data_IF_626530101091
#
_entry.id   IF_626530101091
#
_cell.length_a   1.000
_cell.length_b   1.000
_cell.length_c   1.000
_cell.angle_alpha   90.00
_cell.angle_beta   90.00
_cell.angle_gamma   90.00
#
_symmetry.space_group_name_H-M   'P 1'
#
loop_
_entity.id
_entity.type
_entity.pdbx_description
1 polymer ?
#
# COMPACT_ATOMS: atom_id res chain seq x y z
N UNK A 1 9.78 5.73 32.59
CA UNK A 1 9.92 5.15 31.42
C UNK A 1 8.80 4.37 30.92
N UNK A 2 8.00 4.48 30.04
CA UNK A 2 6.70 4.26 29.73
C UNK A 2 7.27 3.02 28.79
N UNK A 3 7.35 1.73 29.18
CA UNK A 3 7.60 0.90 27.94
C UNK A 3 6.34 0.45 27.50
N UNK A 4 6.64 0.79 25.45
CA UNK A 4 5.38 0.53 25.04
C UNK A 4 4.91 -1.41 25.36
N UNK A 5 3.72 -1.27 25.18
CA UNK A 5 3.35 -2.53 25.47
C UNK A 5 3.03 -3.00 23.61
N UNK A 6 3.64 -4.17 23.67
CA UNK A 6 3.40 -4.28 22.21
C UNK A 6 2.24 -5.20 21.74
N UNK A 7 1.04 -4.44 21.49
CA UNK A 7 -0.43 -5.21 21.08
C UNK A 7 0.07 -5.88 19.57
N UNK A 8 -0.35 -7.10 19.43
CA UNK A 8 -0.04 -7.67 18.08
C UNK A 8 -2.09 -7.35 17.73
N UNK A 9 -1.64 -6.94 16.31
CA UNK A 9 -3.14 -6.91 15.65
C UNK A 9 -3.56 -8.17 15.26
N UNK A 10 -5.38 -8.32 15.70
CA UNK A 10 -5.89 -9.21 15.92
C UNK A 10 -6.54 -8.92 14.39
N UNK A 11 -7.88 -10.04 14.07
CA UNK A 11 -8.83 -9.60 13.25
C UNK A 11 -9.96 -8.41 13.57
N UNK A 12 -10.15 -8.49 15.10
CA UNK A 12 -10.73 -7.49 15.47
C UNK A 12 -10.49 -5.93 15.22
N UNK A 13 -8.77 -5.85 15.96
CA UNK A 13 -8.55 -4.55 15.91
C UNK A 13 -8.34 -4.19 14.42
N UNK A 14 -7.86 -5.34 13.69
CA UNK A 14 -7.76 -5.04 11.99
C UNK A 14 -9.41 -4.38 11.34
N UNK A 15 -10.25 -5.46 11.76
CA UNK A 15 -11.58 -4.87 11.09
C UNK A 15 -11.38 -3.51 11.78
N UNK A 16 -12.00 -3.06 12.84
CA UNK A 16 -12.35 -2.12 13.48
C UNK A 16 -11.54 -0.82 12.67
N UNK A 17 -9.91 -0.68 12.58
CA UNK A 17 -9.30 0.36 11.76
C UNK A 17 -9.20 0.27 10.53
N UNK A 18 -9.93 -1.04 10.00
CA UNK A 18 -10.69 -0.41 8.16
C UNK A 18 -11.92 0.43 8.14
N UNK A 19 -13.30 -0.10 9.64
CA UNK A 19 -14.02 0.41 9.26
C UNK A 19 -14.01 2.40 10.30
N UNK A 20 -13.20 2.52 11.06
CA UNK A 20 -12.80 3.56 11.46
C UNK A 20 -12.14 4.70 11.47
N UNK A 21 -10.84 4.09 10.53
CA UNK A 21 -9.75 5.21 10.56
C UNK A 21 -9.67 4.97 8.85
N UNK A 22 -9.66 3.60 8.20
CA UNK A 22 -9.62 3.44 6.72
C UNK A 22 -10.08 4.41 5.71
N UNK A 23 -11.48 3.43 5.78
CA UNK A 23 -12.54 3.97 4.49
C UNK A 23 -12.76 5.29 5.46
N UNK A 24 -13.41 6.30 6.50
CA UNK A 24 -13.76 7.57 6.64
C UNK A 24 -12.41 8.75 5.75
N UNK A 25 -11.19 8.15 6.12
CA UNK A 25 -10.15 8.85 5.52
C UNK A 25 -9.95 8.90 4.15
N UNK A 26 -10.58 7.59 3.40
CA UNK A 26 -10.37 7.65 1.76
C UNK A 26 -11.41 8.68 1.48
N UNK A 27 -12.76 8.19 1.87
CA UNK A 27 -14.11 9.07 1.51
C UNK A 27 -13.79 10.81 1.79
N UNK A 28 -13.29 11.04 3.11
CA UNK A 28 -12.70 12.36 3.30
C UNK A 28 -11.62 13.30 2.65
N UNK A 29 -10.76 12.38 2.28
CA UNK A 29 -9.57 12.47 1.71
C UNK A 29 -9.10 12.03 0.13
N UNK A 30 -9.18 11.49 -0.37
CA UNK A 30 -9.61 11.11 -1.71
C UNK A 30 -10.29 11.30 -2.81
N UNK A 31 -9.59 12.05 -3.63
CA UNK A 31 -9.83 12.83 -4.69
C UNK A 31 -9.91 11.99 -6.51
N UNK A 32 -11.01 11.72 -6.22
CA UNK A 32 -11.32 10.76 -7.56
C UNK A 32 -12.56 11.43 -8.14
N UNK A 33 -12.59 11.33 -9.38
CA UNK A 33 -13.65 10.61 -10.55
C UNK A 33 -14.42 9.63 -10.44
N UNK A 34 -13.40 8.62 -9.77
CA UNK A 34 -14.57 6.67 -9.34
C UNK A 34 -14.34 6.61 -8.00
N UNK A 35 -15.27 6.52 -7.47
CA UNK A 35 -15.62 6.09 -6.49
C UNK A 35 -15.79 5.02 -5.92
N UNK A 36 -14.58 3.99 -7.08
CA UNK A 36 -14.74 2.76 -6.74
C UNK A 36 -13.04 2.63 -5.62
N UNK A 37 -13.21 1.58 -4.95
CA UNK A 37 -11.98 1.49 -3.94
C UNK A 37 -11.95 -0.02 -3.98
N UNK A 38 -10.50 -0.53 -4.12
CA UNK A 38 -9.95 -1.52 -3.63
C UNK A 38 -9.02 -2.02 -2.64
N UNK A 39 -9.53 -2.38 -1.67
CA UNK A 39 -8.75 -2.43 -0.76
C UNK A 39 -7.98 -3.78 -0.72
N UNK A 40 -6.72 -3.72 -1.18
CA UNK A 40 -5.91 -4.75 -1.36
C UNK A 40 -5.01 -5.26 0.08
N UNK A 41 -4.92 -6.39 0.43
CA UNK A 41 -3.98 -7.15 1.47
C UNK A 41 -3.79 -8.27 1.36
N UNK A 42 -2.29 -8.60 2.46
CA UNK A 42 -1.77 -10.06 2.49
C UNK A 42 -3.00 -11.01 2.79
N UNK A 43 -2.43 -12.52 3.25
CA UNK A 43 -3.01 -12.92 4.01
C UNK A 43 -2.63 -13.38 4.92
N UNK A 44 -2.46 -12.80 5.96
CA UNK A 44 -1.95 -12.72 7.30
C UNK A 44 -3.23 -13.24 7.93
N UNK A 45 -2.92 -13.92 9.02
CA UNK A 45 -4.21 -14.55 9.83
C UNK A 45 -5.72 -13.13 10.02
N UNK A 46 -4.75 -12.24 10.86
CA UNK A 46 -5.90 -11.04 11.20
C UNK A 46 -6.70 -10.30 9.71
N UNK A 47 -6.34 -10.58 8.79
CA UNK A 47 -6.73 -10.42 7.80
C UNK A 47 -8.20 -11.11 7.04
N UNK A 48 -8.11 -12.45 7.53
CA UNK A 48 -9.39 -12.81 7.61
C UNK A 48 -10.95 -12.43 8.24
N UNK A 49 -10.52 -11.15 9.39
CA UNK A 49 -12.21 -11.14 9.70
C UNK A 49 -12.77 -9.90 8.89
N UNK A 50 -11.87 -9.68 7.88
CA UNK A 50 -13.22 -9.01 6.79
C UNK A 50 -13.14 -9.50 5.71
N UNK A 51 -15.05 -8.98 5.04
CA UNK A 51 -15.44 -9.52 3.96
C UNK A 51 -16.03 -8.41 3.04
N UNK A 52 -15.83 -9.06 1.70
CA UNK A 52 -17.08 -8.57 0.76
C UNK A 52 -18.47 -7.56 1.64
N UNK A 53 -18.71 -8.82 2.02
CA UNK A 53 -20.31 -9.11 2.47
C UNK A 53 -19.97 -7.43 3.86
N UNK A 54 -19.09 -7.49 4.69
CA UNK A 54 -18.65 -6.24 5.73
C UNK A 54 -18.92 -5.30 4.79
N UNK A 55 -18.18 -4.92 4.34
CA UNK A 55 -17.65 -3.92 2.99
C UNK A 55 -18.89 -3.35 2.51
N UNK A 56 -19.91 -3.80 2.13
CA UNK A 56 -21.47 -3.32 1.61
C UNK A 56 -21.73 -2.67 2.91
N UNK A 57 -22.19 -2.31 3.83
CA UNK A 57 -22.64 -1.36 5.15
C UNK A 57 -22.14 -0.23 4.49
N UNK A 58 -20.66 0.18 4.35
CA UNK A 58 -19.82 1.19 4.10
C UNK A 58 -20.35 1.95 2.35
N UNK A 59 -20.08 0.91 1.53
CA UNK A 59 -20.29 1.40 0.26
C UNK A 59 -21.71 2.10 -0.36
N UNK A 60 -21.61 3.57 0.57
CA UNK A 60 -23.20 4.41 0.58
C UNK A 60 -21.89 5.70 -0.18
N UNK A 61 -23.14 6.30 -0.75
CA UNK A 61 -22.91 7.54 -1.46
C UNK A 61 -21.80 7.63 -2.47
N UNK A 62 -22.44 6.64 -3.41
CA UNK A 62 -22.00 6.15 -4.36
C UNK A 62 -20.13 5.34 -4.31
N UNK A 63 -20.09 5.72 -3.45
CA UNK A 63 -18.58 4.28 -3.18
C UNK A 63 -19.10 3.37 -3.29
N UNK A 64 -18.07 2.76 -3.53
CA UNK A 64 -18.13 1.08 -3.66
C UNK A 64 -16.47 0.47 -3.30
N UNK A 65 -16.73 0.12 -2.26
CA UNK A 65 -15.34 -0.54 -1.27
C UNK A 65 -15.35 -1.89 -1.86
N UNK A 66 -14.17 -2.73 -2.19
CA UNK A 66 -14.42 -4.18 -2.48
C UNK A 66 -13.00 -4.67 -2.22
N UNK A 67 -12.72 -5.93 -1.06
CA UNK A 67 -11.40 -6.26 -0.65
C UNK A 67 -11.24 -7.23 -1.94
N UNK A 68 -9.77 -7.22 -2.16
CA UNK A 68 -8.65 -8.58 -2.86
C UNK A 68 -7.60 -8.52 -1.95
N UNK A 69 -7.55 -10.10 -1.87
CA UNK A 69 -6.29 -10.88 -1.26
C UNK A 69 -5.65 -10.66 -2.21
N UNK A 70 -4.20 -10.56 -1.86
CA UNK A 70 -3.16 -10.76 -2.25
C UNK A 70 -2.96 -12.64 -2.62
N UNK A 71 -2.76 -12.78 -4.19
CA UNK A 71 -1.91 -14.22 -4.61
C UNK A 71 -0.98 -14.44 -3.22
N UNK A 72 -0.94 -15.89 -2.64
CA UNK A 72 0.25 -16.19 -1.68
C UNK A 72 1.47 -15.83 -2.17
N UNK A 73 2.30 -15.50 -0.99
CA UNK A 73 3.84 -16.23 -1.07
C UNK A 73 4.67 -14.67 -2.67
N UNK A 74 3.73 -13.91 -2.46
CA UNK A 74 4.03 -13.22 -3.40
C UNK A 74 4.14 -11.53 -3.00
N UNK A 75 5.00 -11.62 -2.47
CA UNK A 75 5.10 -9.74 -1.86
C UNK A 75 5.37 -8.77 -2.83
N UNK A 76 6.00 -8.91 -4.02
CA UNK A 76 6.14 -8.25 -4.79
C UNK A 76 5.00 -7.56 -5.44
N UNK A 77 3.87 -8.39 -5.23
CA UNK A 77 2.99 -8.08 -5.48
C UNK A 77 1.96 -7.23 -4.25
N UNK A 78 2.35 -6.16 -3.63
CA UNK A 78 1.94 -5.80 -2.89
C UNK A 78 3.02 -4.42 -2.94
N UNK A 79 2.21 -3.22 -3.00
CA UNK A 79 2.75 -2.12 -2.94
C UNK A 79 3.82 -1.50 -1.59
N UNK A 80 2.98 -2.43 -0.66
CA UNK A 80 3.66 -1.41 0.54
C UNK A 80 5.08 -2.25 0.59
N UNK A 81 5.12 -3.77 0.62
CA UNK A 81 5.97 -4.59 0.49
C UNK A 81 7.12 -4.47 -0.47
N UNK A 82 6.73 -3.98 -1.73
CA UNK A 82 7.57 -4.04 -2.52
C UNK A 82 8.33 -2.97 -2.70
N UNK A 83 8.34 -1.84 -2.22
CA UNK A 83 9.20 -0.48 -1.86
C UNK A 83 8.44 0.38 -1.36
N UNK A 84 7.16 0.46 -1.01
CA UNK A 84 7.00 1.91 -0.20
C UNK A 84 7.33 2.00 1.40
N UNK A 85 7.42 0.92 2.04
CA UNK A 85 8.23 0.62 3.26
C UNK A 85 9.52 1.14 3.49
N UNK A 86 9.66 0.28 2.18
CA UNK A 86 12.03 0.65 2.06
C UNK A 86 11.69 2.22 1.31
N UNK A 87 11.36 2.96 0.86
CA UNK A 87 10.90 4.53 0.96
C UNK A 87 10.82 4.97 2.07
N UNK A 88 9.94 4.75 2.84
CA UNK A 88 9.69 5.40 4.26
C UNK A 88 11.18 4.79 5.50
N UNK A 89 11.39 3.44 5.28
CA UNK A 89 12.34 3.38 5.82
C UNK A 89 13.50 3.82 5.80
N UNK A 90 14.09 4.10 4.17
CA UNK A 90 15.49 4.98 4.18
C UNK A 90 15.35 6.61 4.49
N UNK A 91 14.05 7.07 4.69
CA UNK A 91 13.66 8.76 5.38
C UNK A 91 14.23 8.61 6.85
N UNK A 92 13.41 7.30 7.57
CA UNK A 92 13.31 6.99 8.75
C UNK A 92 15.05 6.73 9.27
N UNK A 93 15.79 5.91 8.79
CA UNK A 93 16.96 5.81 9.40
C UNK A 93 18.02 7.48 8.99
N UNK A 94 17.58 8.14 8.46
CA UNK A 94 18.82 9.55 8.53
C UNK A 94 18.13 10.31 9.78
N UNK A 95 17.12 10.05 10.65
CA UNK A 95 16.81 10.50 12.09
C UNK A 95 17.43 9.66 13.16
N UNK A 96 17.78 10.28 13.83
CA UNK A 96 17.89 9.76 15.72
C UNK A 96 16.87 9.26 15.98
N UNK A 97 16.68 7.96 16.79
CA UNK A 97 15.36 7.58 17.54
C UNK A 97 16.10 7.09 18.30
N UNK A 98 15.85 7.44 19.69
CA UNK A 98 16.12 6.31 21.35
C UNK A 98 15.15 5.80 22.09
N UNK A 99 13.75 6.45 21.28
CA UNK A 99 12.74 5.33 21.84
C UNK A 99 11.56 5.48 20.89
N UNK A 100 10.72 4.39 21.51
CA UNK A 100 9.48 4.26 20.28
C UNK A 100 8.55 5.86 20.17
N UNK A 101 8.72 6.49 21.15
CA UNK A 101 7.99 7.93 20.25
C UNK A 101 9.21 8.46 19.36
N UNK A 102 10.33 8.68 19.33
CA UNK A 102 10.83 8.38 18.50
C UNK A 102 10.95 8.14 17.20
N UNK A 103 10.50 6.66 16.98
CA UNK A 103 10.42 6.29 16.10
C UNK A 103 9.27 6.43 15.59
N UNK A 104 8.16 6.24 15.58
CA UNK A 104 6.74 7.05 15.54
C UNK A 104 6.94 8.78 14.93
N UNK A 105 7.38 9.28 15.72
CA UNK A 105 7.60 10.40 15.14
C UNK A 105 8.73 10.62 13.80
N UNK A 106 9.35 9.61 13.78
CA UNK A 106 10.76 9.51 12.67
C UNK A 106 9.74 8.78 11.84
N UNK A 107 8.94 8.51 11.53
CA UNK A 107 8.14 7.36 10.80
C UNK A 107 7.22 8.57 9.55
N UNK A 108 6.60 9.08 10.62
CA UNK A 108 5.42 10.05 10.54
C UNK A 108 6.02 11.33 9.47
N UNK A 109 7.45 12.05 10.08
CA UNK A 109 8.42 12.79 9.03
C UNK A 109 8.56 12.02 8.17
N UNK A 110 9.40 10.72 7.85
CA UNK A 110 9.40 10.30 7.00
C UNK A 110 8.38 9.94 5.69
N UNK A 111 7.11 9.81 6.41
CA UNK A 111 5.60 9.85 5.53
C UNK A 111 5.60 10.91 5.15
N UNK A 112 5.60 12.38 5.17
CA UNK A 112 5.07 13.31 5.46
C UNK A 112 6.88 13.95 4.26
N UNK A 113 7.72 13.90 4.60
CA UNK A 113 9.13 13.92 3.18
C UNK A 113 8.66 12.80 1.65
N UNK A 114 8.26 11.46 2.25
CA UNK A 114 7.98 10.98 1.15
C UNK A 114 7.06 11.56 0.04
N UNK A 115 7.79 11.70 -1.32
CA UNK A 115 6.77 12.58 -2.12
C UNK A 115 5.78 11.00 -2.80
N UNK A 116 4.70 12.01 -4.03
CA UNK A 116 4.34 11.48 -4.70
C UNK A 116 4.77 10.56 -5.46
N UNK A 117 5.97 11.11 -6.13
CA UNK A 117 6.95 10.30 -6.51
C UNK A 117 8.02 8.78 -6.59
N UNK A 118 8.13 8.81 -5.12
CA UNK A 118 8.61 7.53 -4.52
C UNK A 118 7.88 6.47 -4.49
N UNK A 119 6.30 7.21 -4.44
CA UNK A 119 4.76 5.96 -4.58
C UNK A 119 4.31 5.44 -5.60
N UNK A 120 4.91 6.41 -6.72
CA UNK A 120 4.43 6.29 -8.37
C UNK A 120 5.60 5.51 -8.99
N UNK A 121 6.61 5.17 -8.60
CA UNK A 121 7.88 4.77 -8.63
C UNK A 121 7.63 3.10 -7.85
N UNK A 122 6.68 2.59 -7.30
CA UNK A 122 6.42 1.85 -6.82
C UNK A 122 5.85 1.04 -7.79
N UNK A 123 4.39 2.04 -7.89
CA UNK A 123 3.53 1.51 -8.89
C UNK A 123 4.15 0.63 -10.27
N UNK A 124 5.12 1.40 -11.09
CA UNK A 124 5.91 1.15 -12.26
C UNK A 124 6.78 0.13 -11.87
N UNK A 125 7.27 -0.16 -10.76
CA UNK A 125 7.65 -1.47 -10.27
C UNK A 125 6.73 -2.72 -10.65
N UNK A 126 5.56 -2.17 -9.74
CA UNK A 126 4.76 -3.85 -9.80
C UNK A 126 3.68 -4.09 -11.14
N UNK A 127 4.02 -2.76 -11.89
CA UNK A 127 3.43 -3.30 -13.22
C UNK A 127 4.39 -3.90 -14.35
N UNK A 128 5.84 -3.61 -13.85
CA UNK A 128 6.41 -4.68 -14.74
C UNK A 128 6.92 -5.99 -13.69
N UNK A 129 6.79 -6.53 -12.29
CA UNK A 129 6.58 -7.74 -11.77
C UNK A 129 5.29 -8.24 -12.47
N UNK A 130 4.60 -7.67 -13.06
CA UNK A 130 3.21 -8.24 -13.19
C UNK A 130 3.70 -9.13 -14.51
N UNK A 131 4.17 -8.08 -15.42
CA UNK A 131 4.46 -8.55 -16.58
C UNK A 131 5.21 -9.83 -16.65
N UNK A 132 6.30 -9.62 -15.44
CA UNK A 132 7.37 -10.56 -15.40
C UNK A 132 6.65 -12.42 -15.06
N UNK A 133 5.67 -12.00 -14.01
CA UNK A 133 4.95 -13.24 -13.48
C UNK A 133 3.91 -13.84 -14.75
N UNK A 134 3.74 -12.95 -15.73
CA UNK A 134 2.65 -13.83 -16.59
C UNK A 134 3.94 -14.44 -17.41
N UNK A 135 4.79 -13.35 -18.23
CA UNK A 135 6.02 -14.12 -18.89
C UNK A 135 6.80 -16.19 -18.22
N UNK A 136 6.80 -15.67 -17.11
CA UNK A 136 7.07 -17.36 -16.29
C UNK A 136 5.95 -17.89 -15.50
N UNK A 137 4.78 -17.93 -16.64
CA UNK A 137 3.53 -18.69 -16.21
C UNK A 137 2.88 -19.03 -14.79
N UNK A 138 3.19 -17.37 -14.34
CA UNK A 138 2.69 -17.58 -12.50
C UNK A 138 3.84 -17.50 -11.95
N UNK A 139 4.78 -18.03 -12.10
CA UNK A 139 6.14 -18.47 -11.58
C UNK A 139 6.84 -17.02 -10.80
N UNK A 140 7.54 -17.06 -9.66
CA UNK A 140 8.09 -16.15 -9.11
C UNK A 140 9.56 -15.83 -8.88
N UNK A 141 10.28 -16.87 -10.18
CA UNK A 141 11.75 -17.38 -10.59
C UNK A 141 12.16 -16.22 -11.75
N UNK A 142 11.69 -14.71 -11.15
CA UNK A 142 12.38 -13.70 -12.04
C UNK A 142 13.32 -12.69 -11.00
N UNK A 143 14.48 -12.08 -12.20
CA UNK A 143 14.56 -11.28 -11.38
C UNK A 143 13.91 -9.91 -11.18
N UNK A 144 13.66 -9.43 -9.87
CA UNK A 144 13.23 -7.55 -9.60
C UNK A 144 13.70 -6.46 -10.80
N UNK A 145 13.01 -6.24 -11.96
CA UNK A 145 13.64 -5.44 -12.69
C UNK A 145 14.43 -3.98 -12.75
N UNK A 146 15.09 -3.63 -12.52
CA UNK A 146 16.25 -2.45 -12.12
C UNK A 146 15.46 -1.57 -13.31
N UNK A 147 14.54 -0.74 -12.90
CA UNK A 147 13.96 -0.14 -14.13
C UNK A 147 14.42 1.32 -14.08
N UNK A 148 14.67 2.27 -15.46
CA UNK A 148 14.36 3.41 -15.65
C UNK A 148 13.53 4.08 -15.05
N UNK A 149 13.02 4.32 -14.07
CA UNK A 149 11.63 4.80 -13.59
C UNK A 149 11.66 5.91 -14.25
N UNK A 150 12.28 7.01 -14.27
CA UNK A 150 11.95 8.11 -14.49
C UNK A 150 11.91 8.37 -16.59
N UNK A 151 12.28 7.25 -16.92
CA UNK A 151 12.39 7.31 -18.61
C UNK A 151 10.40 6.79 -18.42
N UNK A 152 10.19 5.64 -17.88
CA UNK A 152 8.75 5.27 -18.26
C UNK A 152 7.90 6.18 -17.89
N UNK A 153 7.98 7.14 -17.08
CA UNK A 153 7.23 7.98 -16.67
C UNK A 153 6.68 9.51 -18.00
N UNK A 154 7.61 9.50 -18.85
CA UNK A 154 7.87 10.60 -19.68
C UNK A 154 6.89 9.70 -20.63
N UNK A 155 6.65 8.64 -21.12
CA UNK A 155 5.91 7.44 -22.26
C UNK A 155 4.82 7.82 -20.89
N UNK A 156 4.64 7.26 -20.33
CA UNK A 156 3.41 7.24 -19.98
C UNK A 156 2.78 8.24 -19.60
N UNK A 157 3.18 9.86 -19.62
CA UNK A 157 2.42 10.45 -19.52
C UNK A 157 2.00 11.70 -20.69
N UNK A 158 2.91 10.93 -21.83
CA UNK A 158 2.74 11.48 -23.24
C UNK A 158 1.27 10.59 -24.13
N UNK A 159 1.29 9.22 -23.17
CA UNK A 159 0.06 8.34 -24.07
C UNK A 159 -1.01 8.60 -23.36
N UNK A 160 -1.09 9.62 -21.50
CA UNK A 160 -2.31 9.73 -21.25
C UNK A 160 -2.89 11.14 -21.65
N UNK A 161 -2.14 11.99 -22.48
CA UNK A 161 -2.72 13.22 -23.22
C UNK A 161 -3.05 13.06 -24.95
N UNK A 162 -2.95 11.76 -25.20
CA UNK A 162 -3.49 11.75 -26.41
C UNK A 162 -4.61 10.80 -26.44
N UNK A 163 -5.02 10.22 -25.15
CA UNK A 163 -6.59 9.58 -25.41
C UNK A 163 -7.14 10.76 -24.80
#
# INVERSE_FOLDING_TARGET
MIVPTLVNVDAEVYRDYIFTRVIPAIKGKFPTSTKRVVIQHDNATPHGGITNEDLASVSTDGWTFVLRRQPPNSPDLNVLDLGFFASIQSLQYKLVSRSVDDVIRATLVAFELCDSESLAKVFLTLQAVMRLIVEHGGGNQYRLPHLRKDAMRRVAAQTASIS
#
